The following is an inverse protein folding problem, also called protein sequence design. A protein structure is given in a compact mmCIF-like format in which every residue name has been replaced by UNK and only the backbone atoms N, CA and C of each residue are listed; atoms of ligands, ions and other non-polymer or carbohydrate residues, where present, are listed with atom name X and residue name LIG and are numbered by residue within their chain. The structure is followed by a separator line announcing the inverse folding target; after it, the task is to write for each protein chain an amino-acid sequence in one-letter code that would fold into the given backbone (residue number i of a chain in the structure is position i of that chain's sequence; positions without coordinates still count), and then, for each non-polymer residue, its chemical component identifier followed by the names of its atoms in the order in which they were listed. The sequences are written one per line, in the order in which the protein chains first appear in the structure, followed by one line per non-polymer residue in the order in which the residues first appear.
data_IF_199645911150
#
_entry.id   IF_199645911150
#
_cell.length_a   1.000
_cell.length_b   1.000
_cell.length_c   1.000
_cell.angle_alpha   90.00
_cell.angle_beta   90.00
_cell.angle_gamma   90.00
#
_symmetry.space_group_name_H-M   'P 1'
#
loop_
_entity.id
_entity.type
_entity.pdbx_description
1 polymer ?
#
# COMPACT_ATOMS: atom_id res chain seq x y z
N UNK A 1 18.70 -2.08 -9.36
CA UNK A 1 18.70 -1.78 -9.49
C UNK A 1 18.64 -1.13 -8.95
N UNK A 2 18.56 -1.28 -8.38
CA UNK A 2 18.74 -0.55 -8.44
C UNK A 2 18.16 0.81 -9.05
N UNK A 3 18.01 0.80 -10.49
CA UNK A 3 17.71 1.63 -11.21
C UNK A 3 17.08 2.81 -10.80
N UNK A 4 16.12 2.23 -10.74
CA UNK A 4 14.96 3.09 -10.25
C UNK A 4 15.11 3.61 -9.37
N UNK A 5 15.88 2.86 -8.19
CA UNK A 5 16.19 3.78 -7.33
C UNK A 5 16.66 5.26 -7.74
N UNK A 6 17.99 4.85 -7.95
CA UNK A 6 18.80 6.26 -8.56
C UNK A 6 18.23 7.53 -9.20
N UNK A 7 17.33 7.25 -10.00
CA UNK A 7 16.40 7.78 -10.86
C UNK A 7 15.71 9.02 -9.66
N UNK A 8 14.79 8.24 -9.12
CA UNK A 8 14.37 8.65 -8.25
C UNK A 8 14.65 9.44 -7.33
N UNK A 9 15.95 8.91 -6.87
CA UNK A 9 16.59 9.34 -5.78
C UNK A 9 16.90 11.22 -6.41
N UNK A 10 17.07 11.34 -7.25
CA UNK A 10 17.55 12.64 -7.70
C UNK A 10 16.66 13.47 -7.64
N UNK A 11 15.48 13.19 -8.44
CA UNK A 11 14.68 14.84 -8.63
C UNK A 11 12.88 14.11 -7.75
N UNK A 12 13.10 13.08 -7.97
CA UNK A 12 11.42 12.43 -7.44
C UNK A 12 11.58 12.39 -6.15
N UNK A 13 10.84 12.41 -5.11
CA UNK A 13 10.98 12.14 -4.04
C UNK A 13 9.44 11.63 -3.61
N UNK A 14 9.31 10.74 -2.83
CA UNK A 14 8.37 9.76 -2.34
C UNK A 14 8.03 9.96 -1.23
N UNK A 15 6.72 9.87 -0.53
CA UNK A 15 6.21 10.38 0.90
C UNK A 15 5.83 9.09 0.99
N UNK A 16 5.33 8.28 2.43
CA UNK A 16 4.47 7.03 2.36
C UNK A 16 3.59 8.23 3.80
N UNK A 17 2.15 7.64 3.43
CA UNK A 17 1.20 8.23 3.92
C UNK A 17 0.47 6.47 4.60
N UNK A 18 0.55 6.88 5.50
CA UNK A 18 -0.77 5.96 6.51
C UNK A 18 -2.16 5.95 6.00
N UNK A 19 -2.71 4.01 5.41
CA UNK A 19 -3.73 4.52 5.54
C UNK A 19 -4.48 3.33 6.01
N UNK A 20 -3.95 2.51 6.46
CA UNK A 20 -4.42 1.44 7.25
C UNK A 20 -3.65 0.36 7.69
N UNK A 21 -4.07 -0.71 8.44
CA UNK A 21 -3.61 -1.78 8.93
C UNK A 21 -3.74 -3.35 8.34
N UNK A 22 -3.08 -4.13 8.50
CA UNK A 22 -3.11 -5.48 8.06
C UNK A 22 -4.58 -6.27 9.39
N UNK A 23 -5.78 -6.17 9.14
CA UNK A 23 -6.54 -7.05 10.31
C UNK A 23 -6.14 -8.89 10.16
N UNK A 24 -6.04 -9.65 9.34
CA UNK A 24 -5.63 -11.06 8.86
C UNK A 24 -5.17 -11.14 8.04
N UNK A 25 -4.58 -12.88 8.02
CA UNK A 25 -3.96 -13.06 6.50
C UNK A 25 -4.57 -14.65 6.08
N UNK A 26 -4.62 -14.70 5.28
CA UNK A 26 -5.46 -16.14 4.72
C UNK A 26 -4.44 -16.92 4.06
N UNK A 27 -3.29 -17.52 4.64
CA UNK A 27 -2.01 -17.99 4.26
C UNK A 27 -2.04 -19.31 2.74
N UNK A 28 -3.23 -19.66 3.38
CA UNK A 28 -3.61 -20.86 2.46
C UNK A 28 -4.08 -19.99 0.78
N UNK A 29 -4.43 -18.89 0.94
CA UNK A 29 -4.47 -18.36 -0.64
C UNK A 29 -3.90 -17.11 -0.57
N UNK A 30 -2.79 -16.95 0.04
CA UNK A 30 -2.35 -15.73 -0.06
C UNK A 30 -2.74 -14.47 0.26
N UNK A 31 -3.82 -13.91 1.17
CA UNK A 31 -4.42 -12.90 0.93
C UNK A 31 -4.81 -12.59 2.16
N UNK A 32 -4.80 -11.39 2.39
CA UNK A 32 -4.63 -10.12 3.74
C UNK A 32 -5.66 -9.40 3.52
N UNK A 33 -6.57 -9.30 4.53
CA UNK A 33 -7.78 -8.21 5.00
C UNK A 33 -7.38 -7.28 5.42
N UNK A 34 -7.55 -5.98 5.35
CA UNK A 34 -7.48 -4.73 5.71
C UNK A 34 -8.61 -3.79 5.80
N UNK A 35 -7.77 -2.81 7.08
CA UNK A 35 -8.91 -1.92 7.55
C UNK A 35 -8.41 -0.97 7.42
N UNK A 36 -9.21 0.53 5.98
CA UNK A 36 -8.57 1.46 6.09
C UNK A 36 -8.66 2.32 6.68
N UNK A 37 -7.38 2.83 7.63
CA UNK A 37 -8.13 3.88 8.41
C UNK A 37 -7.69 5.60 8.11
N UNK A 38 -7.60 5.70 7.04
CA UNK A 38 -7.24 7.06 6.55
C UNK A 38 -7.21 7.09 5.41
N UNK A 39 -7.18 8.16 4.62
CA UNK A 39 -7.37 8.35 2.99
C UNK A 39 -8.13 7.36 2.21
N UNK A 40 -7.55 7.04 0.91
CA UNK A 40 -8.39 5.97 0.14
C UNK A 40 -7.32 5.26 -0.40
N UNK A 41 -7.89 4.13 -0.99
CA UNK A 41 -6.65 3.33 -1.90
C UNK A 41 -7.46 2.82 -3.15
N UNK A 42 -6.49 3.03 -4.20
CA UNK A 42 -7.36 2.48 -5.48
C UNK A 42 -5.94 1.51 -5.91
N UNK A 43 -7.00 1.15 -6.63
CA UNK A 43 -5.98 -0.21 -7.81
C UNK A 43 -4.93 0.76 -8.93
N UNK A 44 -3.86 0.27 -8.70
CA UNK A 44 -2.43 0.77 -9.00
C UNK A 44 -1.77 1.60 -8.50
N UNK A 45 -2.27 1.71 -6.94
CA UNK A 45 -1.58 2.34 -6.18
C UNK A 45 -0.73 1.76 -5.97
N UNK A 46 0.60 2.16 -5.13
CA UNK A 46 1.71 1.77 -4.79
C UNK A 46 1.55 2.13 -3.08
N UNK A 47 1.72 0.73 -3.02
CA UNK A 47 2.13 0.38 -1.28
C UNK A 47 3.10 0.27 -0.91
N UNK A 48 3.47 0.17 0.83
CA UNK A 48 4.67 -0.24 1.41
C UNK A 48 3.44 -0.88 2.86
N UNK A 49 3.94 -2.32 3.20
CA UNK A 49 3.84 -2.76 4.49
C UNK A 49 4.60 -3.30 4.81
N UNK A 50 4.65 -2.58 6.57
CA UNK A 50 5.47 -2.97 7.49
C UNK A 50 4.99 -3.35 8.33
N UNK A 51 6.35 -4.27 9.49
CA UNK A 51 6.13 -4.50 10.48
C UNK A 51 7.13 -5.46 10.93
N UNK A 52 7.06 -5.61 11.91
CA UNK A 52 8.72 -6.44 12.65
C UNK A 52 9.00 -7.12 12.20
N UNK A 53 7.85 -8.65 12.03
CA UNK A 53 8.59 -10.00 11.38
C UNK A 53 8.57 -9.11 10.11
N UNK A 54 7.29 -8.98 8.90
CA UNK A 54 7.38 -8.43 7.74
C UNK A 54 8.65 -7.68 7.33
N UNK A 55 9.13 -6.96 7.67
CA UNK A 55 9.80 -5.87 7.82
C UNK A 55 9.59 -5.20 6.51
N UNK A 56 9.51 -4.41 5.77
CA UNK A 56 9.25 -3.72 4.50
C UNK A 56 8.88 -4.23 3.08
N UNK A 57 7.84 -4.50 2.79
CA UNK A 57 7.53 -5.10 1.79
C UNK A 57 6.34 -4.05 0.80
N UNK A 58 6.88 -3.71 -0.41
CA UNK A 58 6.60 -3.24 -1.49
C UNK A 58 5.58 -3.48 -2.72
N UNK A 59 4.98 -3.01 -2.73
CA UNK A 59 3.70 -3.85 -3.89
C UNK A 59 2.85 -2.57 -4.59
N UNK A 60 2.21 -2.98 -5.50
CA UNK A 60 1.11 -1.85 -6.27
C UNK A 60 -0.21 -3.22 -6.10
N UNK A 61 -1.16 -2.20 -6.04
CA UNK A 61 -2.40 -2.68 -5.72
C UNK A 61 -2.82 -2.85 -7.10
N UNK A 62 -3.34 -4.55 -7.22
CA UNK A 62 -4.16 -5.45 -8.41
C UNK A 62 -5.42 -5.21 -8.64
N UNK A 63 -5.44 -5.81 -7.10
CA UNK A 63 -6.75 -5.74 -7.43
C UNK A 63 -7.31 -5.44 -5.72
N UNK A 64 -8.59 -5.09 -5.56
CA UNK A 64 -9.13 -4.90 -4.24
C UNK A 64 -10.71 -5.50 -4.30
N UNK A 65 -10.94 -6.31 -2.98
CA UNK A 65 -12.23 -7.13 -3.09
C UNK A 65 -12.62 -6.75 -1.85
N UNK A 66 -14.06 -6.17 -1.80
CA UNK A 66 -14.79 -5.50 -1.04
C UNK A 66 -15.97 -7.15 -0.40
N UNK A 67 -16.11 -7.75 0.49
CA UNK A 67 -17.57 -8.82 0.48
C UNK A 67 -17.71 -9.11 -0.68
N UNK A 68 -16.42 -9.90 -1.28
CA UNK A 68 -15.64 -10.84 -1.91
C UNK A 68 -15.90 -10.32 -3.61
N UNK A 69 -16.28 -9.29 -3.62
CA UNK A 69 -16.58 -8.76 -4.61
C UNK A 69 -15.28 -7.45 -5.23
N UNK A 70 -14.75 -7.49 -6.67
CA UNK A 70 -13.70 -6.80 -6.41
C UNK A 70 -14.15 -5.25 -6.81
N UNK A 71 -13.22 -4.56 -6.43
CA UNK A 71 -13.76 -2.64 -6.43
C UNK A 71 -12.49 -2.30 -7.05
N UNK A 72 -12.71 -1.04 -7.81
CA UNK A 72 -11.70 -0.03 -7.62
C UNK A 72 -10.82 0.46 -6.62
N UNK A 73 -11.84 1.16 -5.88
CA UNK A 73 -11.25 1.75 -4.81
C UNK A 73 -11.65 1.81 -3.85
N UNK A 74 -11.37 2.00 -2.38
CA UNK A 74 -11.90 1.65 -1.06
C UNK A 74 -11.50 2.98 -0.49
N UNK A 75 -12.57 3.03 0.70
CA UNK A 75 -12.92 4.98 1.47
C UNK A 75 -12.37 4.39 2.68
N UNK A 76 -12.19 5.42 3.66
CA UNK A 76 -11.38 5.59 5.09
C UNK A 76 -12.80 4.23 5.84
N UNK A 77 -12.56 3.52 6.04
CA UNK A 77 -13.47 2.87 7.47
C UNK A 77 -13.49 1.81 6.98
N UNK A 78 -13.25 1.29 5.41
CA UNK A 78 -13.41 -0.14 5.08
C UNK A 78 -12.39 -1.38 5.37
N UNK A 79 -13.21 -2.56 4.84
CA UNK A 79 -12.49 -3.31 5.11
C UNK A 79 -12.29 -4.30 3.98
N UNK A 80 -11.09 -4.47 3.58
CA UNK A 80 -11.07 -4.59 2.27
C UNK A 80 -9.90 -5.55 2.43
N UNK A 81 -10.02 -6.65 1.23
CA UNK A 81 -9.10 -7.79 0.88
C UNK A 81 -8.15 -7.55 -0.40
N UNK A 82 -7.08 -7.98 -0.17
CA UNK A 82 -5.88 -8.01 -1.54
C UNK A 82 -4.74 -9.14 -1.78
N UNK A 83 -4.98 -9.64 -3.00
CA UNK A 83 -4.09 -10.41 -2.94
C UNK A 83 -2.21 -9.76 -2.35
N UNK A 84 -1.37 -11.11 -1.69
CA UNK A 84 -0.17 -10.58 -1.24
C UNK A 84 1.33 -11.45 -2.02
N UNK A 85 2.11 -10.95 -2.67
CA UNK A 85 2.88 -11.81 -2.60
C UNK A 85 3.94 -12.33 -1.99
N UNK A 86 4.07 -11.19 -0.50
CA UNK A 86 4.47 -12.30 0.65
C UNK A 86 3.68 -12.03 1.74
N UNK A 87 4.47 -13.15 2.82
CA UNK A 87 3.55 -13.43 3.88
C UNK A 87 3.25 -11.91 4.33
N UNK A 88 2.87 -11.76 5.38
CA UNK A 88 1.89 -10.44 6.13
C UNK A 88 1.53 -10.87 7.43
N UNK A 89 1.52 -9.83 7.89
CA UNK A 89 0.61 -10.21 9.85
C UNK A 89 -0.04 -9.21 10.14
N UNK A 90 -0.81 -10.07 11.19
CA UNK A 90 -1.53 -8.73 11.63
C UNK A 90 -1.71 -7.79 12.58
N UNK A 91 -1.70 -6.56 12.29
CA UNK A 91 -1.11 -5.26 13.31
C UNK A 91 -0.17 -4.68 12.32
N UNK A 92 0.51 -5.64 10.68
CA UNK A 92 1.12 -4.52 9.87
C UNK A 92 0.65 -3.57 9.39
N UNK A 93 1.43 -2.09 9.57
CA UNK A 93 1.15 -1.29 8.84
C UNK A 93 1.10 -1.17 7.17
N UNK A 94 -0.35 -0.60 6.87
CA UNK A 94 -0.12 -0.55 5.01
C UNK A 94 -0.01 1.56 5.18
N UNK A 95 0.84 1.53 3.97
CA UNK A 95 0.96 2.74 3.73
C UNK A 95 0.56 2.66 1.83
N UNK A 96 0.64 3.86 1.71
CA UNK A 96 0.40 4.26 0.45
C UNK A 96 1.66 5.37 0.13
N UNK A 97 2.46 5.17 -1.02
CA UNK A 97 3.49 5.30 -1.54
C UNK A 97 2.72 6.94 -2.58
N UNK A 98 3.18 7.96 -2.40
CA UNK A 98 2.79 9.24 -3.35
C UNK A 98 3.83 9.51 -3.61
N UNK A 99 3.94 10.65 -5.07
CA UNK A 99 5.10 11.45 -5.33
C UNK A 99 5.31 12.72 -4.41
N UNK A 100 6.11 13.50 -3.99
CA UNK A 100 5.68 14.38 -3.24
C UNK A 100 5.72 15.67 -4.59
N UNK A 101 4.96 16.74 -4.21
CA UNK A 101 4.45 17.77 -5.09
C UNK A 101 5.43 18.66 -5.56
N UNK A 102 5.77 18.96 -4.05
CA UNK A 102 6.21 20.23 -3.44
C UNK A 102 7.41 20.51 -4.49
N UNK A 103 8.34 19.14 -4.82
CA UNK A 103 9.57 19.64 -5.76
C UNK A 103 9.05 19.93 -7.09
N UNK A 104 7.86 19.95 -7.71
CA UNK A 104 7.40 20.42 -8.92
C UNK A 104 6.86 21.71 -8.69
N UNK A 105 6.27 21.71 -7.96
CA UNK A 105 5.65 22.88 -8.19
C UNK A 105 5.82 23.72 -7.32
N UNK A 106 6.73 23.81 -7.46
CA UNK A 106 7.31 24.73 -6.70
C UNK A 106 7.91 25.48 -7.44
N UNK A 107 7.24 24.98 -7.92
CA UNK A 107 7.30 25.31 -8.30
C UNK A 107 6.93 25.81 -8.46
N UNK A 108 7.40 25.82 -8.18
CA UNK A 108 6.73 26.19 -8.58
C UNK A 108 7.55 26.24 -8.94
#
# INVERSE_FOLDING_TARGET
MGEWSKNYGSAATHKKIYVGKVTNYFNKIGVAEFLLEAQSLSVGDEILITGETTGAYEDIVNEIRVDLLPVEKVEKGTYFSMKTNELVRRNDKLFKIVPTEHGKEEGK
#
